data_IF_053290264610
#
_entry.id   IF_053290264610
#
_cell.length_a   1.000
_cell.length_b   1.000
_cell.length_c   1.000
_cell.angle_alpha   90.00
_cell.angle_beta   90.00
_cell.angle_gamma   90.00
#
_symmetry.space_group_name_H-M   'P 1'
#
loop_
_entity.id
_entity.type
_entity.pdbx_description
1 polymer ?
#
# COMPACT_ATOMS: atom_id res chain seq x y z
N UNK A 1 3.56 -33.09 22.43
CA UNK A 1 2.30 -32.35 21.60
C UNK A 1 2.65 -30.65 21.33
N UNK A 2 2.24 -30.31 20.58
CA UNK A 2 2.91 -28.36 20.53
C UNK A 2 2.01 -27.81 21.74
N UNK A 3 2.49 -27.19 22.32
CA UNK A 3 1.55 -26.18 23.03
C UNK A 3 2.79 -24.78 22.80
N UNK A 4 2.10 -23.95 21.59
CA UNK A 4 2.55 -22.65 21.04
C UNK A 4 1.77 -21.61 22.48
N UNK A 5 2.70 -20.52 22.93
CA UNK A 5 2.70 -19.32 23.99
C UNK A 5 2.54 -18.77 22.94
N UNK A 6 1.75 -17.82 21.96
CA UNK A 6 2.14 -16.56 21.12
C UNK A 6 1.82 -15.67 22.13
N UNK A 7 2.48 -14.80 22.44
CA UNK A 7 2.85 -13.22 22.40
C UNK A 7 3.90 -11.73 21.32
N UNK A 8 3.30 -11.42 20.51
CA UNK A 8 3.37 -10.23 20.39
C UNK A 8 3.03 -9.28 21.12
N UNK A 9 3.73 -8.05 21.05
CA UNK A 9 4.09 -7.15 19.93
C UNK A 9 5.57 -6.70 20.20
N UNK A 10 6.06 -5.88 19.39
CA UNK A 10 7.29 -4.73 19.16
C UNK A 10 8.05 -4.33 17.95
N UNK A 11 7.51 -3.16 17.47
CA UNK A 11 7.75 -2.29 16.31
C UNK A 11 9.44 -1.58 16.53
N UNK A 12 10.37 -1.88 16.22
CA UNK A 12 11.50 -0.69 16.42
C UNK A 12 11.85 0.35 15.20
N UNK A 13 12.46 1.51 15.44
CA UNK A 13 12.25 2.07 14.20
C UNK A 13 13.88 1.90 13.44
N UNK A 14 14.23 2.57 12.40
CA UNK A 14 15.67 2.01 11.27
C UNK A 14 15.98 3.66 11.60
N UNK A 15 17.52 3.59 11.25
CA UNK A 15 18.74 4.20 10.88
C UNK A 15 19.03 5.43 12.05
N UNK A 16 20.14 6.30 12.35
CA UNK A 16 21.34 5.54 11.24
C UNK A 16 22.46 6.15 12.33
N UNK A 17 23.83 5.75 12.29
CA UNK A 17 25.14 6.69 11.70
C UNK A 17 26.28 5.89 12.00
N UNK A 18 27.46 5.21 11.51
CA UNK A 18 28.76 5.05 11.68
C UNK A 18 29.46 5.91 11.50
N UNK A 19 30.71 5.99 12.34
CA UNK A 19 31.68 5.05 12.19
C UNK A 19 32.65 5.20 13.61
N UNK A 20 33.64 4.34 13.90
CA UNK A 20 34.52 3.47 13.54
C UNK A 20 34.87 2.13 14.33
N UNK A 21 34.85 0.81 13.59
CA UNK A 21 35.04 0.06 14.39
C UNK A 21 35.73 -1.71 13.97
N UNK A 22 35.78 -2.95 14.03
CA UNK A 22 36.02 -3.84 13.27
C UNK A 22 34.71 -4.47 13.20
N UNK A 23 34.38 -4.89 11.91
CA UNK A 23 33.33 -6.16 11.23
C UNK A 23 33.39 -6.04 9.94
N UNK A 24 33.97 -7.08 9.37
CA UNK A 24 33.75 -7.78 8.28
C UNK A 24 33.48 -9.28 7.88
N UNK A 25 32.43 -10.32 8.80
CA UNK A 25 31.61 -11.43 8.35
C UNK A 25 30.45 -11.40 8.03
N UNK A 26 29.64 -10.51 7.40
CA UNK A 26 28.62 -10.77 6.52
C UNK A 26 27.70 -10.40 5.67
N UNK A 27 28.11 -11.09 4.17
CA UNK A 27 27.09 -9.60 3.38
C UNK A 27 25.84 -9.37 4.31
N UNK A 28 25.05 -8.36 4.80
CA UNK A 28 24.05 -8.04 4.69
C UNK A 28 23.30 -7.15 3.49
N UNK A 29 22.72 -8.14 2.93
CA UNK A 29 21.79 -8.23 1.76
C UNK A 29 20.70 -7.23 1.95
N UNK A 30 20.98 -5.30 1.55
CA UNK A 30 19.96 -4.96 1.57
C UNK A 30 19.34 -5.34 0.04
N UNK A 31 18.59 -5.84 0.27
CA UNK A 31 17.61 -6.35 -0.97
C UNK A 31 16.24 -5.12 -0.65
N UNK A 32 16.19 -4.39 -1.38
CA UNK A 32 15.36 -3.13 -1.28
C UNK A 32 14.00 -3.93 -0.94
N UNK A 33 13.32 -4.46 0.10
CA UNK A 33 11.83 -4.99 0.11
C UNK A 33 11.02 -3.74 -0.22
N UNK A 34 11.13 -3.54 -1.17
CA UNK A 34 10.02 -2.46 -1.54
C UNK A 34 8.26 -2.90 -1.78
N UNK A 35 8.22 -3.01 -0.38
CA UNK A 35 6.28 -3.12 -0.37
C UNK A 35 5.37 -3.28 -1.55
N UNK A 36 4.75 -3.83 -2.06
CA UNK A 36 3.52 -3.91 -2.96
C UNK A 36 2.58 -3.11 -2.58
N UNK A 37 2.86 -1.95 -2.42
CA UNK A 37 1.77 -1.11 -2.09
C UNK A 37 0.44 -0.86 -2.99
N UNK A 38 0.53 -1.95 -3.57
CA UNK A 38 -0.66 -2.05 -5.18
C UNK A 38 -1.80 -0.99 -4.44
N UNK A 39 -2.19 0.01 -4.88
CA UNK A 39 -3.60 0.80 -5.40
C UNK A 39 -4.22 0.21 -5.88
N UNK A 40 -5.84 -0.10 -4.87
CA UNK A 40 -6.74 -1.57 -5.19
C UNK A 40 -7.73 -0.65 -5.77
N UNK A 41 -8.02 -0.75 -7.24
CA UNK A 41 -9.30 -0.64 -7.90
C UNK A 41 -10.88 -0.79 -7.14
N UNK A 42 -11.29 0.33 -6.93
CA UNK A 42 -12.25 0.30 -6.06
C UNK A 42 -13.92 -0.08 -6.42
N UNK A 43 -13.42 -0.62 -8.34
CA UNK A 43 -14.76 -0.87 -8.94
C UNK A 43 -14.95 -2.44 -8.71
N UNK A 44 -16.34 -2.76 -8.32
CA UNK A 44 -16.67 -4.55 -8.14
C UNK A 44 -16.25 -5.24 -9.50
N UNK A 45 -16.53 -4.92 -10.62
CA UNK A 45 -16.35 -5.61 -11.68
C UNK A 45 -14.84 -5.78 -12.44
N UNK A 46 -14.06 -5.31 -11.49
CA UNK A 46 -12.43 -5.22 -12.35
C UNK A 46 -11.87 -6.12 -12.22
N UNK A 47 -11.03 -6.77 -13.32
CA UNK A 47 -10.37 -8.09 -13.63
C UNK A 47 -8.74 -7.59 -12.90
N UNK A 48 -8.61 -6.64 -13.12
CA UNK A 48 -7.21 -5.83 -12.98
C UNK A 48 -6.97 -4.87 -11.68
N UNK A 49 -7.56 -5.33 -9.96
CA UNK A 49 -7.66 -4.74 -9.34
C UNK A 49 -6.42 -4.07 -8.55
N UNK A 50 -5.07 -4.20 -8.82
CA UNK A 50 -4.02 -4.53 -8.54
C UNK A 50 -3.38 -3.24 -9.41
N UNK A 51 -3.63 -2.35 -10.94
CA UNK A 51 -3.33 -1.88 -11.49
C UNK A 51 -3.82 -0.46 -11.62
N UNK A 52 -4.38 0.16 -9.96
CA UNK A 52 -5.26 1.28 -10.29
C UNK A 52 -4.45 2.59 -9.95
N UNK A 53 -3.99 2.98 -11.30
CA UNK A 53 -3.10 4.15 -11.85
C UNK A 53 -4.28 5.34 -11.33
N UNK A 54 -5.29 5.34 -12.07
CA UNK A 54 -6.54 6.55 -11.55
C UNK A 54 -6.75 6.98 -10.42
N UNK A 55 -6.92 8.23 -9.97
CA UNK A 55 -7.95 8.22 -8.52
C UNK A 55 -9.08 9.42 -9.02
N UNK A 56 -9.98 9.12 -8.60
CA UNK A 56 -11.16 10.21 -8.60
C UNK A 56 -10.49 12.08 -8.82
N UNK A 57 -10.48 12.78 -9.67
CA UNK A 57 -10.23 13.99 -9.82
C UNK A 57 -11.39 15.08 -8.60
N UNK A 58 -11.98 14.89 -8.29
CA UNK A 58 -12.79 15.66 -7.14
C UNK A 58 -12.60 15.54 -5.96
N UNK A 59 -12.53 13.77 -5.77
CA UNK A 59 -12.28 13.47 -4.11
C UNK A 59 -11.02 13.00 -3.87
N UNK A 60 -10.20 12.20 -4.77
CA UNK A 60 -8.71 12.04 -4.40
C UNK A 60 -8.64 10.85 -3.53
N UNK A 61 -9.69 10.43 -3.61
CA UNK A 61 -9.88 8.98 -2.45
C UNK A 61 -10.25 7.81 -2.16
N UNK A 62 -10.84 7.80 -4.30
CA UNK A 62 -10.76 6.44 -4.05
C UNK A 62 -9.85 6.00 -5.98
N UNK A 63 -9.49 5.16 -6.02
CA UNK A 63 -8.91 4.46 -7.07
C UNK A 63 -9.22 3.67 -8.26
N UNK A 64 -8.72 3.53 -8.99
CA UNK A 64 -9.38 2.92 -10.74
C UNK A 64 -8.40 2.87 -11.67
N UNK A 65 -8.12 1.32 -12.01
CA UNK A 65 -7.28 1.15 -13.29
C UNK A 65 -7.89 1.88 -14.21
N UNK A 66 -8.81 2.13 -14.94
CA UNK A 66 -9.61 2.70 -15.67
C UNK A 66 -10.55 3.49 -15.40
N UNK A 67 -11.34 4.58 -16.75
CA UNK A 67 -12.17 5.55 -16.68
C UNK A 67 -13.45 4.87 -16.74
N UNK A 68 -13.13 3.36 -17.05
CA UNK A 68 -14.62 2.16 -17.58
C UNK A 68 -14.61 2.08 -15.98
N UNK A 69 -14.20 1.26 -14.90
CA UNK A 69 -14.28 1.07 -13.33
C UNK A 69 -14.78 2.39 -12.71
N UNK A 70 -14.17 3.95 -13.33
CA UNK A 70 -14.76 5.24 -13.01
C UNK A 70 -16.24 4.96 -12.84
N UNK A 71 -16.23 4.60 -14.24
CA UNK A 71 -17.53 5.23 -14.28
C UNK A 71 -18.92 4.28 -14.13
N UNK A 72 -18.80 2.64 -13.69
CA UNK A 72 -18.88 1.42 -13.51
C UNK A 72 -19.19 2.01 -11.48
N UNK A 73 -18.34 2.38 -10.90
CA UNK A 73 -18.31 2.67 -9.53
C UNK A 73 -19.62 3.84 -9.68
N UNK A 74 -19.67 4.54 -10.78
CA UNK A 74 -19.98 5.93 -10.54
C UNK A 74 -21.17 6.42 -9.61
N UNK A 75 -21.76 5.74 -10.02
CA UNK A 75 -23.36 5.35 -9.61
C UNK A 75 -23.46 5.20 -8.14
N UNK A 76 -22.61 4.44 -7.35
CA UNK A 76 -22.55 4.44 -6.05
C UNK A 76 -21.70 5.90 -5.75
N UNK A 77 -20.32 5.67 -6.31
CA UNK A 77 -19.42 6.39 -5.58
C UNK A 77 -19.97 7.63 -5.83
N UNK A 78 -20.61 8.58 -6.61
CA UNK A 78 -21.39 10.13 -6.83
C UNK A 78 -21.91 10.20 -5.67
N UNK A 79 -22.71 9.23 -4.91
CA UNK A 79 -23.20 9.69 -3.72
C UNK A 79 -22.43 9.93 -2.07
N UNK A 80 -20.95 9.27 -2.54
CA UNK A 80 -19.87 9.47 -1.23
C UNK A 80 -18.88 10.22 -1.62
N UNK A 81 -18.71 10.60 -2.73
CA UNK A 81 -17.86 11.49 -3.93
C UNK A 81 -17.81 13.15 -2.91
N UNK A 82 -17.45 13.38 -1.62
CA UNK A 82 -16.59 14.22 -1.02
C UNK A 82 -15.64 15.36 -1.37
N UNK A 83 -15.74 16.21 -3.01
CA UNK A 83 -14.74 17.07 -3.13
C UNK A 83 -13.48 17.18 -1.86
N UNK A 84 -11.98 17.05 -2.15
CA UNK A 84 -11.21 17.66 -1.55
C UNK A 84 -11.16 18.75 -1.73
N UNK A 85 -11.04 20.08 -0.77
CA UNK A 85 -10.65 21.10 -0.41
C UNK A 85 -9.21 20.87 -0.90
N UNK A 86 -8.61 21.93 -1.56
CA UNK A 86 -7.15 22.23 -1.38
C UNK A 86 -6.74 23.38 -0.33
#
# INVERSE_FOLDING_TARGET
MIGRRMQQPGVRPASAKAWLGPLNTLARSNKGEWEEVGYTCNASLCEHPKDAVSRCGRCKNVYYCSQECQKADWSAHKRNCVPMKS
#
